data_IF_895669301835
#
_entry.id   IF_895669301835
#
_cell.length_a   1.000
_cell.length_b   1.000
_cell.length_c   1.000
_cell.angle_alpha   90.00
_cell.angle_beta   90.00
_cell.angle_gamma   90.00
#
_symmetry.space_group_name_H-M   'P 1'
#
loop_
_entity.id
_entity.type
_entity.pdbx_description
1 polymer ?
#
# COMPACT_ATOMS: atom_id res chain seq x y z
N UNK A 1 17.63 -13.55 -5.97
CA UNK A 1 16.66 -12.36 -6.19
C UNK A 1 16.56 -11.37 -7.70
N UNK A 2 15.71 -11.11 -8.54
CA UNK A 2 16.09 -9.99 -9.37
C UNK A 2 16.39 -8.51 -8.87
N UNK A 3 17.38 -7.85 -9.28
CA UNK A 3 17.51 -6.49 -9.11
C UNK A 3 16.35 -5.43 -9.57
N UNK A 4 16.21 -4.68 -8.79
CA UNK A 4 15.52 -3.44 -9.63
C UNK A 4 15.88 -2.08 -8.73
N UNK A 5 16.62 -1.35 -10.29
CA UNK A 5 17.18 -0.40 -10.02
C UNK A 5 16.28 1.01 -9.60
N UNK A 6 16.77 1.36 -7.95
CA UNK A 6 15.80 2.24 -7.57
C UNK A 6 17.35 3.20 -7.22
N UNK A 7 17.76 3.55 -7.01
CA UNK A 7 19.29 4.21 -7.22
C UNK A 7 18.95 5.47 -7.32
N UNK A 8 18.77 6.51 -6.02
CA UNK A 8 18.52 8.03 -6.22
C UNK A 8 16.85 8.28 -5.78
N UNK A 9 15.69 7.40 -6.08
CA UNK A 9 14.27 7.76 -5.85
C UNK A 9 14.49 7.28 -4.42
N UNK A 10 13.55 8.45 -4.27
CA UNK A 10 12.65 8.41 -2.98
C UNK A 10 11.18 7.73 -2.91
N UNK A 11 11.06 7.01 -1.60
CA UNK A 11 9.57 6.61 -1.80
C UNK A 11 9.34 6.71 0.10
N UNK A 12 8.27 7.25 -0.24
CA UNK A 12 7.12 7.47 0.69
C UNK A 12 6.25 6.23 0.97
N UNK A 13 5.90 5.73 2.25
CA UNK A 13 5.31 4.51 2.24
C UNK A 13 4.36 4.55 3.78
N UNK A 14 2.96 4.27 3.15
CA UNK A 14 2.16 4.90 4.55
C UNK A 14 1.84 3.32 4.70
N UNK A 15 1.93 3.45 6.28
CA UNK A 15 1.14 2.27 6.95
C UNK A 15 2.79 1.27 7.07
N UNK A 16 4.25 1.85 6.90
CA UNK A 16 5.56 1.67 6.51
C UNK A 16 6.30 0.75 7.83
N UNK A 17 5.37 1.03 8.57
CA UNK A 17 6.18 0.46 10.28
C UNK A 17 5.86 -0.97 10.26
N UNK A 18 5.06 -2.19 9.55
CA UNK A 18 4.56 -3.01 10.00
C UNK A 18 3.88 -3.82 8.91
N UNK A 19 3.94 -5.43 8.59
CA UNK A 19 3.37 -5.64 7.53
C UNK A 19 4.19 -5.63 6.10
N UNK A 20 3.34 -5.48 5.05
CA UNK A 20 3.30 -5.23 3.89
C UNK A 20 4.35 -3.52 3.84
N UNK A 21 3.65 -2.82 4.59
CA UNK A 21 4.22 -1.73 3.93
C UNK A 21 5.94 -1.74 4.66
N UNK A 22 6.10 -2.59 5.33
CA UNK A 22 7.42 -2.72 5.66
C UNK A 22 8.40 -3.68 4.94
N UNK A 23 7.84 -4.56 4.48
CA UNK A 23 8.21 -5.60 3.42
C UNK A 23 8.64 -4.92 2.31
N UNK A 24 7.86 -3.91 2.07
CA UNK A 24 7.61 -3.28 0.40
C UNK A 24 9.49 -2.27 1.10
N UNK A 25 9.07 -1.37 1.92
CA UNK A 25 10.01 -0.48 2.51
C UNK A 25 11.90 -1.42 2.10
N UNK A 26 11.71 -2.50 2.55
CA UNK A 26 13.31 -3.62 2.82
C UNK A 26 13.01 -4.10 1.17
N UNK A 27 12.42 -3.68 0.42
CA UNK A 27 12.59 -4.50 -0.79
C UNK A 27 13.19 -3.35 -1.81
N UNK A 28 12.61 -1.72 -1.42
CA UNK A 28 12.68 -0.87 -1.93
C UNK A 28 14.14 -0.41 -1.58
N UNK A 29 14.44 -0.38 -0.47
CA UNK A 29 15.96 -0.03 -0.03
C UNK A 29 17.11 -1.30 -0.58
N UNK A 30 16.51 -2.35 -0.96
CA UNK A 30 17.41 -3.65 -0.99
C UNK A 30 17.81 -3.12 -2.72
N UNK A 31 16.79 -2.29 -3.33
CA UNK A 31 16.78 -1.72 -4.87
C UNK A 31 17.42 -0.45 -4.76
N UNK A 32 18.36 0.01 -3.79
CA UNK A 32 19.03 1.64 -3.82
C UNK A 32 17.90 2.55 -3.37
N UNK A 33 16.82 2.32 -3.35
CA UNK A 33 16.10 3.62 -2.87
C UNK A 33 16.80 4.17 -1.39
N UNK A 34 15.86 5.43 -0.96
CA UNK A 34 15.80 5.95 0.37
C UNK A 34 14.00 5.97 0.64
N UNK A 35 13.70 5.76 1.78
CA UNK A 35 12.63 5.74 1.98
C UNK A 35 12.03 6.77 3.33
N UNK A 36 11.21 6.96 3.35
CA UNK A 36 9.98 7.62 4.69
C UNK A 36 8.71 7.28 4.66
N UNK A 37 9.17 6.52 5.95
CA UNK A 37 8.05 5.80 6.34
C UNK A 37 7.00 6.97 7.02
N UNK A 38 5.93 6.82 6.65
CA UNK A 38 4.45 7.72 7.55
C UNK A 38 3.74 6.68 8.00
N UNK A 39 3.39 6.25 9.51
CA UNK A 39 2.57 5.57 10.35
C UNK A 39 2.53 6.44 11.27
N UNK A 40 0.98 6.29 12.20
CA UNK A 40 0.46 6.90 13.04
C UNK A 40 1.06 6.17 14.33
N UNK A 41 1.75 5.39 14.46
CA UNK A 41 2.57 4.43 15.52
C UNK A 41 4.24 4.77 15.43
N UNK A 42 4.04 5.85 16.45
CA UNK A 42 5.75 6.78 16.69
C UNK A 42 6.65 5.33 17.12
N UNK A 43 6.37 5.09 18.01
CA UNK A 43 7.48 3.37 18.77
C UNK A 43 7.56 2.72 17.87
N UNK A 44 6.60 1.93 16.94
CA UNK A 44 6.22 1.25 15.98
C UNK A 44 7.34 1.60 14.65
N UNK A 45 7.49 2.78 14.00
CA UNK A 45 8.27 3.29 13.35
C UNK A 45 9.93 3.33 13.37
N UNK A 46 9.69 3.72 14.99
CA UNK A 46 10.79 3.79 15.12
C UNK A 46 12.12 2.29 15.31
N UNK A 47 11.54 1.07 15.90
CA UNK A 47 12.01 -0.06 15.84
C UNK A 47 12.19 -0.62 14.44
N UNK A 48 11.17 -0.23 13.65
CA UNK A 48 10.82 -0.43 12.12
C UNK A 48 12.14 0.03 11.07
N UNK A 49 12.94 1.46 11.40
CA UNK A 49 13.70 2.07 10.92
C UNK A 49 15.04 1.67 11.56
N UNK A 50 15.08 1.54 12.71
CA UNK A 50 16.40 0.60 13.37
C UNK A 50 16.52 -0.91 12.76
N UNK A 51 15.98 -1.21 12.30
CA UNK A 51 15.83 -3.08 11.91
C UNK A 51 16.05 -3.05 10.45
N UNK A 52 15.82 -1.95 9.52
CA UNK A 52 16.24 -1.47 7.92
C UNK A 52 16.90 -0.86 8.01
N UNK A 53 17.78 -0.57 8.55
CA UNK A 53 19.03 0.14 8.94
C UNK A 53 20.28 -1.12 9.21
N UNK A 54 19.66 -1.39 9.93
CA UNK A 54 20.36 -2.75 10.06
C UNK A 54 20.29 -4.01 9.08
N UNK A 55 20.01 -4.14 8.31
CA UNK A 55 19.39 -4.86 7.34
C UNK A 55 20.05 -4.41 6.35
N UNK A 56 20.47 -3.18 5.99
CA UNK A 56 20.66 -2.23 4.81
C UNK A 56 21.90 -1.35 5.56
N UNK A 57 22.83 -1.72 5.73
CA UNK A 57 23.68 -0.60 6.23
C UNK A 57 24.28 0.40 4.97
N UNK A 58 23.65 1.88 5.81
CA UNK A 58 23.88 3.41 5.02
C UNK A 58 22.35 3.00 4.37
N UNK A 59 21.70 2.85 4.13
CA UNK A 59 20.34 2.89 3.95
C UNK A 59 19.80 4.08 4.95
N UNK A 60 19.49 4.94 3.89
CA UNK A 60 18.19 6.57 4.02
C UNK A 60 17.25 6.32 4.43
N UNK A 61 16.44 5.82 5.93
CA UNK A 61 14.94 5.78 6.06
C UNK A 61 14.91 6.85 7.64
N UNK A 62 14.00 7.73 6.80
CA UNK A 62 13.34 8.66 7.45
C UNK A 62 11.97 8.22 8.18
N UNK A 63 11.06 8.99 9.34
CA UNK A 63 9.82 8.96 9.98
C UNK A 63 9.42 9.66 10.19
N UNK A 64 8.19 9.54 9.65
CA UNK A 64 6.88 11.07 10.11
C UNK A 64 5.50 10.52 10.54
N UNK A 65 5.51 10.96 11.54
CA UNK A 65 3.96 10.67 12.12
C UNK A 65 3.17 11.46 11.29
N UNK A 66 2.18 10.72 10.85
CA UNK A 66 0.67 10.48 10.33
C UNK A 66 0.10 9.96 10.46
N UNK A 67 -1.31 10.30 10.67
CA UNK A 67 -2.74 10.23 10.73
C UNK A 67 -3.45 10.35 9.25
N UNK A 68 -3.16 9.56 8.30
CA UNK A 68 -3.80 9.43 7.14
C UNK A 68 -5.15 10.23 7.00
N UNK A 69 -6.16 9.42 8.43
CA UNK A 69 -7.23 9.79 8.08
C UNK A 69 -7.54 11.23 8.59
N UNK A 70 -6.50 12.20 8.87
CA UNK A 70 -6.28 13.46 8.82
C UNK A 70 -5.84 14.22 8.20
N UNK A 71 -6.50 14.93 7.14
CA UNK A 71 -6.21 15.78 6.36
C UNK A 71 -4.85 16.64 6.39
N UNK A 72 -4.98 17.44 7.74
CA UNK A 72 -3.96 18.43 8.00
C UNK A 72 -2.83 17.96 8.43
N UNK A 73 -2.70 16.55 8.84
CA UNK A 73 -1.85 15.67 9.37
C UNK A 73 -1.00 15.23 7.65
N UNK A 74 -1.56 15.00 6.74
CA UNK A 74 -0.94 14.56 5.88
C UNK A 74 -0.22 15.63 5.18
N UNK A 75 -0.81 17.01 4.88
CA UNK A 75 -0.32 18.03 4.51
C UNK A 75 1.00 18.29 5.44
N UNK A 76 0.74 18.52 6.56
CA UNK A 76 1.88 18.76 7.24
C UNK A 76 3.26 17.72 7.19
N UNK A 77 2.74 16.00 7.30
CA UNK A 77 4.11 15.40 6.68
C UNK A 77 4.20 15.34 5.50
N UNK A 78 3.73 15.48 4.35
CA UNK A 78 3.91 16.09 2.76
C UNK A 78 5.04 17.07 2.47
N UNK A 79 4.99 18.37 3.47
CA UNK A 79 5.77 18.85 3.68
C UNK A 79 7.22 18.67 4.29
N UNK A 80 7.25 18.23 5.66
CA UNK A 80 8.14 17.53 5.99
C UNK A 80 9.12 16.48 5.26
N UNK A 81 8.13 15.65 4.45
CA UNK A 81 9.13 14.78 3.72
C UNK A 81 9.65 15.26 2.27
N UNK A 82 8.56 16.84 1.89
CA UNK A 82 9.68 16.86 0.74
C UNK A 82 10.44 18.11 1.33
N UNK A 83 10.75 18.39 2.50
CA UNK A 83 11.80 19.22 3.20
C UNK A 83 13.07 17.97 3.00
N UNK A 84 13.06 16.78 3.40
CA UNK A 84 14.11 15.52 3.11
C UNK A 84 14.55 15.55 1.63
N UNK A 85 13.73 14.88 0.69
CA UNK A 85 14.14 14.86 -0.63
C UNK A 85 13.05 15.00 -1.76
N UNK A 86 12.70 15.16 -2.88
CA UNK A 86 11.57 15.27 -3.81
C UNK A 86 11.40 13.45 -3.50
N UNK A 87 10.04 13.37 -3.65
CA UNK A 87 9.37 12.25 -3.62
C UNK A 87 9.00 11.77 -5.07
N UNK A 88 9.87 10.33 -5.23
CA UNK A 88 9.19 9.73 -6.46
C UNK A 88 8.29 8.82 -6.64
N UNK A 89 8.34 8.35 -5.65
CA UNK A 89 7.43 6.82 -5.40
C UNK A 89 6.23 7.39 -3.97
N UNK A 90 5.12 7.01 -3.79
CA UNK A 90 4.20 7.03 -3.14
C UNK A 90 3.53 5.56 -2.83
N UNK A 91 3.80 4.85 -1.98
CA UNK A 91 2.70 3.34 -1.72
C UNK A 91 1.57 3.77 -0.54
N UNK A 92 0.62 3.57 -1.32
CA UNK A 92 -0.51 3.79 0.07
C UNK A 92 -0.93 2.13 0.59
N UNK A 93 -0.37 2.09 1.46
CA UNK A 93 -0.41 0.40 1.84
C UNK A 93 -1.18 1.04 3.60
N UNK A 94 -1.78 1.89 4.29
CA UNK A 94 -2.29 2.03 5.48
C UNK A 94 -3.29 1.88 5.20
N UNK A 95 -3.94 0.97 5.92
CA UNK A 95 -5.53 0.33 5.78
C UNK A 95 -5.70 -0.41 7.13
N UNK A 96 -7.37 -0.98 7.33
CA UNK A 96 -7.59 -1.29 8.30
C UNK A 96 -8.80 -2.13 7.52
N UNK A 97 -9.15 -3.44 8.27
CA UNK A 97 -9.94 -4.30 7.80
C UNK A 97 -11.69 -4.09 8.27
N UNK A 98 -11.93 -3.31 9.61
CA UNK A 98 -12.66 -3.59 10.26
C UNK A 98 -12.95 -5.06 11.17
N UNK A 99 -14.49 -5.08 11.63
CA UNK A 99 -14.67 -6.20 12.59
C UNK A 99 -15.39 -7.09 11.44
N UNK A 100 -15.13 -8.32 11.68
CA UNK A 100 -15.80 -9.21 10.95
C UNK A 100 -17.49 -9.99 11.44
N UNK A 101 -18.21 -8.85 10.25
CA UNK A 101 -20.15 -9.41 10.68
C UNK A 101 -20.90 -9.07 9.62
N UNK A 102 -22.27 -9.27 9.23
CA UNK A 102 -22.62 -8.97 8.69
C UNK A 102 -23.26 -7.91 8.46
N UNK A 103 -23.27 -7.49 6.91
CA UNK A 103 -23.78 -6.03 6.68
C UNK A 103 -25.06 -5.56 7.48
N UNK A 104 -26.06 -5.98 7.92
CA UNK A 104 -27.09 -5.58 8.67
C UNK A 104 -26.76 -5.31 10.03
N UNK A 105 -25.73 -6.07 10.78
CA UNK A 105 -25.65 -5.75 11.94
C UNK A 105 -23.98 -5.36 12.37
N UNK A 106 -23.40 -4.63 10.93
CA UNK A 106 -22.41 -3.53 11.14
C UNK A 106 -22.21 -2.70 11.80
N UNK A 107 -21.60 -2.43 12.68
CA UNK A 107 -21.46 -0.99 13.32
C UNK A 107 -21.04 0.44 12.64
N UNK A 108 -21.98 1.16 12.79
CA UNK A 108 -21.71 2.08 11.89
C UNK A 108 -20.24 3.22 11.74
N UNK A 109 -20.00 3.32 13.31
CA UNK A 109 -18.58 3.89 13.44
C UNK A 109 -17.46 3.20 12.54
N UNK A 110 -17.59 1.77 12.85
CA UNK A 110 -16.30 0.97 12.51
C UNK A 110 -16.36 0.98 10.29
N UNK A 111 -17.56 1.19 10.35
CA UNK A 111 -17.71 1.53 8.84
C UNK A 111 -17.09 3.11 8.68
N UNK A 112 -17.19 4.00 9.15
CA UNK A 112 -16.76 5.15 8.58
C UNK A 112 -15.42 5.00 9.19
N UNK A 113 -14.61 3.99 9.92
CA UNK A 113 -13.23 3.73 10.13
C UNK A 113 -12.59 3.61 9.26
N UNK A 114 -13.37 2.48 9.12
CA UNK A 114 -12.67 1.71 7.76
C UNK A 114 -12.20 2.40 6.66
N UNK A 115 -13.45 3.68 6.04
CA UNK A 115 -13.58 4.31 4.97
C UNK A 115 -12.18 5.43 5.69
N UNK A 116 -12.79 6.32 6.66
CA UNK A 116 -11.92 7.23 6.74
C UNK A 116 -10.32 7.09 6.50
N UNK A 117 -9.91 6.04 6.77
CA UNK A 117 -8.45 4.85 7.01
C UNK A 117 -8.23 4.82 5.64
N UNK A 118 -8.72 3.78 4.57
CA UNK A 118 -8.58 3.08 3.48
C UNK A 118 -8.99 3.88 2.37
N UNK A 119 -9.91 4.94 2.39
CA UNK A 119 -10.52 5.79 1.17
C UNK A 119 -9.92 7.32 1.34
N UNK A 120 -10.78 7.89 2.69
CA UNK A 120 -9.93 9.33 2.93
C UNK A 120 -9.01 9.62 2.97
N UNK A 121 -8.00 8.74 3.54
CA UNK A 121 -6.12 8.74 4.04
C UNK A 121 -5.65 8.20 2.24
N UNK A 122 -6.36 7.50 1.70
CA UNK A 122 -5.27 6.94 0.58
C UNK A 122 -5.41 8.40 -0.32
N UNK A 123 -7.09 9.18 -0.29
CA UNK A 123 -7.30 10.02 -0.96
C UNK A 123 -6.56 11.26 -0.67
N UNK A 124 -6.47 11.27 0.63
CA UNK A 124 -5.18 12.67 1.03
C UNK A 124 -3.55 12.13 0.43
N UNK A 125 -3.66 11.50 0.98
CA UNK A 125 -2.03 11.01 0.40
C UNK A 125 -1.84 10.87 -1.42
N UNK A 126 -3.06 10.59 -2.20
CA UNK A 126 -2.98 10.74 -3.07
C UNK A 126 -2.94 12.25 -3.89
N UNK A 127 -3.95 13.22 -3.37
CA UNK A 127 -3.86 14.45 -3.67
C UNK A 127 -2.41 15.12 -3.28
N UNK A 128 -1.85 15.27 -2.21
CA UNK A 128 -1.29 16.15 -1.92
C UNK A 128 0.24 15.59 -2.81
N UNK A 129 0.81 14.52 -2.77
CA UNK A 129 1.80 13.68 -3.39
C UNK A 129 2.28 14.01 -4.88
N UNK A 130 0.50 14.04 -5.60
CA UNK A 130 0.16 13.97 -6.87
C UNK A 130 0.36 15.31 -7.28
N UNK A 131 0.29 16.56 -7.03
CA UNK A 131 0.51 17.47 -7.06
C UNK A 131 1.52 17.75 -7.62
N UNK A 132 2.35 17.61 -6.50
CA UNK A 132 3.94 17.18 -6.53
C UNK A 132 4.75 16.76 -7.59
N UNK A 133 4.56 15.55 -7.57
CA UNK A 133 4.93 14.55 -9.27
C UNK A 133 4.34 15.35 -10.38
N UNK A 134 3.11 15.79 -10.33
CA UNK A 134 3.19 16.41 -11.58
C UNK A 134 3.44 17.40 -12.03
N UNK A 135 4.27 18.36 -11.43
CA UNK A 135 4.92 19.68 -11.23
C UNK A 135 6.33 18.95 -11.99
N UNK A 136 6.71 18.36 -11.38
CA UNK A 136 8.10 17.47 -11.98
C UNK A 136 7.81 16.93 -13.08
N UNK A 137 6.39 16.29 -13.76
CA UNK A 137 6.49 15.02 -14.86
C UNK A 137 7.02 13.80 -14.24
N UNK A 138 7.15 13.34 -13.30
CA UNK A 138 7.78 12.20 -12.80
C UNK A 138 7.41 11.87 -11.63
N UNK A 139 7.26 10.43 -11.15
CA UNK A 139 6.00 9.65 -10.28
C UNK A 139 5.33 8.56 -10.28
N UNK A 140 5.42 7.34 -9.39
CA UNK A 140 4.78 6.39 -9.20
C UNK A 140 4.21 6.36 -8.20
N UNK A 141 2.71 6.18 -8.45
CA UNK A 141 1.50 5.69 -6.85
C UNK A 141 1.22 4.55 -7.19
N UNK A 142 1.39 3.85 -5.94
CA UNK A 142 0.93 2.41 -6.01
C UNK A 142 0.01 2.18 -5.01
N UNK A 143 -0.96 1.64 -5.21
CA UNK A 143 -2.35 1.59 -4.09
C UNK A 143 -2.77 0.31 -3.66
N UNK A 144 -2.47 0.00 -2.15
CA UNK A 144 -2.14 -1.67 -2.03
C UNK A 144 -4.39 -1.51 -1.93
N UNK A 145 -4.71 -1.87 -2.97
CA UNK A 145 -6.19 -2.90 -2.73
C UNK A 145 -6.49 -4.04 -2.25
N UNK A 146 -7.06 -4.63 -2.67
CA UNK A 146 -7.43 -6.29 -2.36
C UNK A 146 -8.54 -7.11 -3.59
N UNK A 147 -8.19 -8.44 -3.41
CA UNK A 147 -9.08 -8.77 -4.09
C UNK A 147 -10.53 -8.86 -3.78
N UNK A 148 -10.84 -8.22 -2.19
CA UNK A 148 -12.02 -8.49 -1.91
C UNK A 148 -12.82 -7.21 -1.79
N UNK A 149 -12.26 -6.43 -3.31
CA UNK A 149 -12.36 -4.85 -3.76
C UNK A 149 -13.10 -5.70 -5.16
N UNK A 150 -12.77 -6.50 -5.44
CA UNK A 150 -12.93 -7.54 -6.77
C UNK A 150 -13.85 -8.31 -6.81
N UNK A 151 -14.03 -9.17 -5.89
CA UNK A 151 -14.97 -10.16 -5.35
C UNK A 151 -15.76 -10.14 -4.72
N UNK A 152 -16.17 -9.31 -3.74
CA UNK A 152 -16.44 -8.72 -2.59
C UNK A 152 -15.96 -10.48 -1.46
N UNK A 153 -16.16 -9.62 0.35
CA UNK A 153 -16.00 -11.05 0.84
C UNK A 153 -17.56 -11.06 1.84
N UNK A 154 -17.94 -12.07 1.66
CA UNK A 154 -19.20 -12.39 3.53
C UNK A 154 -18.33 -11.79 4.58
N UNK A 155 -19.05 -11.04 5.56
CA UNK A 155 -18.91 -10.28 6.83
C UNK A 155 -17.80 -9.52 7.00
N UNK A 156 -17.38 -8.94 5.67
CA UNK A 156 -16.39 -7.66 5.41
C UNK A 156 -16.39 -6.86 4.29
N UNK A 157 -17.69 -6.40 4.59
CA UNK A 157 -18.75 -5.53 3.54
C UNK A 157 -17.94 -4.53 3.51
N UNK A 158 -17.72 -3.29 4.77
CA UNK A 158 -16.76 -1.93 5.16
C UNK A 158 -15.62 -2.15 4.45
N UNK A 159 -15.16 -3.29 4.40
CA UNK A 159 -13.73 -3.44 3.84
C UNK A 159 -13.74 -3.67 2.14
N UNK A 160 -14.63 -4.94 1.65
CA UNK A 160 -14.55 -4.80 0.34
C UNK A 160 -14.68 -3.60 -0.38
N UNK A 161 -16.09 -3.18 0.09
CA UNK A 161 -16.52 -1.64 -0.44
C UNK A 161 -15.05 -0.60 -0.47
N UNK A 162 -14.45 -0.39 0.35
CA UNK A 162 -13.06 0.48 0.91
C UNK A 162 -12.17 -0.17 -0.53
N UNK A 163 -11.83 -1.02 -0.68
CA UNK A 163 -10.77 -1.46 -1.60
C UNK A 163 -11.81 -1.40 -2.74
N UNK A 164 -12.74 -1.71 -3.42
CA UNK A 164 -13.07 -1.19 -4.64
C UNK A 164 -13.38 0.15 -4.63
N UNK A 165 -13.26 0.84 -4.06
CA UNK A 165 -13.36 2.54 -4.24
C UNK A 165 -11.92 2.97 -4.20
N UNK A 166 -10.29 1.83 -3.94
CA UNK A 166 -9.82 2.49 -4.21
C UNK A 166 -9.20 1.95 -5.61
N UNK A 167 -9.78 1.14 -5.91
CA UNK A 167 -9.54 0.59 -7.60
C UNK A 167 -10.24 1.91 -8.31
N UNK A 168 -11.70 2.27 -8.40
CA UNK A 168 -11.72 2.83 -8.81
C UNK A 168 -10.91 4.58 -9.08
N UNK A 169 -10.66 4.92 -8.21
CA UNK A 169 -9.63 6.02 -7.60
C UNK A 169 -8.33 6.25 -8.46
N UNK A 170 -7.71 4.59 -8.23
CA UNK A 170 -6.70 4.15 -8.93
C UNK A 170 -6.86 4.59 -10.53
N UNK A 171 -7.76 3.97 -10.86
CA UNK A 171 -8.03 4.11 -12.75
C UNK A 171 -8.43 5.73 -12.95
N UNK A 172 -9.00 6.40 -12.37
CA UNK A 172 -9.54 7.53 -12.60
C UNK A 172 -7.72 8.41 -12.24
N UNK A 173 -7.47 8.59 -11.41
CA UNK A 173 -6.20 9.43 -10.73
C UNK A 173 -4.96 8.93 -12.03
N UNK A 174 -5.30 7.42 -12.66
CA UNK A 174 -4.30 7.02 -13.66
C UNK A 174 -4.84 7.69 -15.19
N UNK A 175 -5.82 7.83 -15.11
CA UNK A 175 -6.18 8.63 -16.77
C UNK A 175 -6.22 10.23 -16.48
N UNK A 176 -6.13 10.35 -15.26
CA UNK A 176 -5.82 12.44 -15.11
C UNK A 176 -4.13 12.87 -15.20
N UNK A 177 -3.65 11.57 -15.13
CA UNK A 177 -1.89 12.22 -15.07
C UNK A 177 -1.59 11.11 -16.72
N UNK A 178 -2.62 10.80 -17.15
CA UNK A 178 -1.73 10.02 -18.23
C UNK A 178 -1.00 10.73 -19.19
N UNK A 179 -1.02 11.85 -19.51
CA UNK A 179 -0.26 13.20 -20.33
C UNK A 179 1.09 13.69 -19.68
N UNK A 180 1.15 12.86 -18.66
CA UNK A 180 2.47 13.25 -16.98
C UNK A 180 3.56 11.93 -17.80
N UNK A 181 4.72 12.28 -16.68
CA UNK A 181 5.39 11.02 -16.48
C UNK A 181 5.13 10.19 -15.35
N UNK A 182 4.26 10.55 -14.36
CA UNK A 182 3.30 10.04 -13.16
C UNK A 182 2.92 8.80 -13.42
N UNK A 183 2.94 7.43 -13.07
CA UNK A 183 2.00 6.19 -13.29
C UNK A 183 1.54 5.95 -12.02
N UNK A 184 0.02 5.57 -12.33
CA UNK A 184 -0.58 5.05 -10.99
C UNK A 184 -1.43 4.15 -11.22
N UNK A 185 -1.26 3.24 -10.18
CA UNK A 185 -1.26 1.72 -10.56
C UNK A 185 -1.85 0.65 -9.22
N UNK A 186 -2.60 0.22 -9.05
CA UNK A 186 -2.89 -0.59 -7.73
C UNK A 186 -2.93 -2.39 -7.94
N UNK A 187 -2.39 -2.88 -6.54
CA UNK A 187 -2.69 -4.09 -6.28
C UNK A 187 -3.48 -4.83 -5.97
N UNK A 188 -4.06 -6.06 -6.27
CA UNK A 188 -5.16 -6.33 -5.31
C UNK A 188 -4.49 -7.65 -4.78
N UNK A 189 -3.60 -7.62 -3.52
CA UNK A 189 -3.90 -9.10 -3.23
C UNK A 189 -4.88 -10.03 -2.44
N UNK A 190 -4.69 -11.47 -2.34
CA UNK A 190 -5.33 -12.31 -1.66
C UNK A 190 -4.82 -12.49 -0.26
N UNK A 191 -5.10 -13.50 -0.05
CA UNK A 191 -4.62 -13.54 1.90
C UNK A 191 -3.11 -13.81 2.13
N UNK A 192 -2.38 -12.90 2.44
CA UNK A 192 -0.82 -12.87 2.45
C UNK A 192 -0.27 -13.60 4.22
N UNK A 193 0.60 -14.08 4.29
CA UNK A 193 1.25 -14.82 5.13
C UNK A 193 1.43 -13.44 5.73
N UNK A 194 1.70 -13.48 7.25
CA UNK A 194 1.84 -12.42 7.85
C UNK A 194 1.71 -13.00 9.70
N UNK A 195 2.43 -12.45 10.64
CA UNK A 195 2.28 -13.04 11.70
C UNK A 195 0.58 -12.74 12.26
N UNK A 196 -0.40 -12.34 11.41
CA UNK A 196 -1.68 -12.10 11.90
C UNK A 196 -2.10 -13.73 11.91
N UNK A 197 -1.82 -14.37 10.94
CA UNK A 197 -2.29 -16.06 11.13
C UNK A 197 -1.91 -17.07 11.51
N UNK A 198 -1.04 -16.41 12.77
CA UNK A 198 -0.91 -17.29 14.14
C UNK A 198 -1.77 -16.93 14.97
N UNK A 199 -2.52 -16.25 14.61
CA UNK A 199 -4.28 -16.29 15.47
C UNK A 199 -5.36 -16.40 14.99
N UNK A 200 -5.49 -17.08 14.26
CA UNK A 200 -6.63 -17.33 13.44
C UNK A 200 -6.41 -19.35 13.48
N UNK A 201 -7.77 -19.80 13.48
CA UNK A 201 -8.36 -20.91 13.83
C UNK A 201 -8.13 -21.87 12.04
N UNK A 202 -7.29 -23.64 12.48
CA UNK A 202 -7.20 -24.17 11.31
C UNK A 202 -8.31 -24.30 10.80
N UNK A 203 -9.28 -24.30 10.90
CA UNK A 203 -10.49 -24.00 9.83
C UNK A 203 -11.23 -22.88 9.08
N UNK A 204 -10.06 -21.46 9.66
CA UNK A 204 -10.68 -20.98 8.99
C UNK A 204 -9.22 -20.28 7.48
N UNK A 205 -8.34 -20.73 8.31
CA UNK A 205 -6.97 -20.58 7.20
C UNK A 205 -7.49 -21.88 6.19
N UNK A 206 -7.88 -23.15 6.46
CA UNK A 206 -8.73 -23.86 5.09
C UNK A 206 -9.57 -22.96 4.50
N UNK A 207 -10.49 -22.50 5.05
CA UNK A 207 -11.43 -21.58 4.30
C UNK A 207 -11.03 -20.88 3.63
N UNK A 208 -9.62 -20.03 3.51
CA UNK A 208 -9.13 -19.19 3.42
C UNK A 208 -8.21 -19.96 1.98
N UNK A 209 -7.85 -20.66 2.43
CA UNK A 209 -6.65 -21.47 1.04
C UNK A 209 -7.62 -22.16 0.14
N UNK A 210 -9.20 -22.61 0.46
CA UNK A 210 -10.05 -23.30 -0.40
C UNK A 210 -10.17 -22.44 -1.85
N UNK A 211 -10.10 -21.03 -1.05
CA UNK A 211 -10.70 -19.69 -2.75
C UNK A 211 -9.40 -19.53 -3.47
N UNK A 212 -8.00 -20.38 -3.09
CA UNK A 212 -6.83 -19.45 -3.69
C UNK A 212 -6.71 -20.82 -4.80
N UNK A 213 -6.43 -20.93 -5.99
CA UNK A 213 -6.39 -21.91 -7.07
C UNK A 213 -4.50 -22.26 -6.98
N UNK A 214 -3.77 -21.38 -6.62
CA UNK A 214 -2.85 -21.95 -6.05
C UNK A 214 -2.08 -22.69 -4.70
N UNK A 215 -3.54 -22.88 -3.96
CA UNK A 215 -2.94 -24.08 -3.15
C UNK A 215 -1.61 -23.43 -1.82
N UNK A 216 -1.93 -22.00 -1.79
CA UNK A 216 -1.11 -21.15 -0.67
C UNK A 216 -1.54 -19.90 -0.69
N UNK A 217 -0.87 -19.44 0.71
CA UNK A 217 -0.90 -18.12 0.59
C UNK A 217 0.19 -17.20 -0.01
N UNK A 218 -0.09 -15.47 -0.69
CA UNK A 218 0.95 -15.30 -0.77
C UNK A 218 2.33 -15.04 0.33
N UNK A 219 3.43 -14.60 -0.36
CA UNK A 219 4.17 -14.15 0.83
C UNK A 219 4.33 -12.49 0.52
N UNK A 220 4.66 -12.17 1.58
CA UNK A 220 5.04 -10.45 1.94
C UNK A 220 6.13 -10.37 0.79
N UNK A 221 6.86 -10.92 0.79
CA UNK A 221 8.11 -10.77 -0.51
C UNK A 221 7.58 -10.43 -2.20
N UNK A 222 6.32 -11.69 -2.08
CA UNK A 222 5.65 -11.54 -3.89
C UNK A 222 5.03 -10.23 -4.05
N UNK A 223 4.45 -10.07 -2.65
CA UNK A 223 3.93 -8.35 -2.77
C UNK A 223 5.04 -7.17 -2.81
N UNK A 224 5.62 -7.26 -2.17
CA UNK A 224 6.82 -6.30 -2.17
C UNK A 224 7.49 -6.39 -3.48
N UNK A 225 8.10 -6.95 -4.33
CA UNK A 225 8.81 -7.36 -5.56
C UNK A 225 7.65 -6.77 -6.36
N UNK A 226 6.26 -6.92 -6.44
CA UNK A 226 5.48 -6.33 -7.65
C UNK A 226 5.55 -4.78 -7.36
N UNK A 227 4.73 -4.66 -6.31
CA UNK A 227 5.08 -3.03 -5.41
C UNK A 227 6.27 -2.07 -5.93
N UNK A 228 7.29 -2.87 -6.19
CA UNK A 228 8.81 -2.64 -6.07
C UNK A 228 8.69 -1.78 -7.50
N UNK A 229 8.79 -3.78 -8.10
CA UNK A 229 8.91 -2.94 -9.92
C UNK A 229 7.58 -2.22 -10.33
N UNK A 230 6.43 -1.73 -10.06
CA UNK A 230 5.48 -1.00 -10.42
C UNK A 230 5.93 0.29 -9.92
N UNK A 231 7.29 0.72 -8.94
CA UNK A 231 8.07 2.38 -8.66
C UNK A 231 8.98 2.08 -9.51
N UNK A 232 9.56 1.27 -10.11
CA UNK A 232 10.56 1.67 -11.48
C UNK A 232 10.26 2.63 -12.81
N UNK A 233 11.05 2.85 -13.12
CA UNK A 233 11.25 3.31 -14.59
C UNK A 233 9.98 2.02 -15.91
N UNK A 234 10.83 0.98 -15.29
CA UNK A 234 10.17 -0.42 -15.96
C UNK A 234 8.76 -0.08 -16.26
N UNK A 235 8.30 -0.11 -14.90
CA UNK A 235 6.48 0.34 -15.13
C UNK A 235 6.28 2.02 -16.06
N UNK A 236 6.66 1.50 -17.55
CA UNK A 236 6.52 3.06 -17.85
C UNK A 236 5.08 3.01 -18.97
N UNK A 237 4.59 2.11 -19.55
CA UNK A 237 3.52 2.62 -20.25
C UNK A 237 2.19 1.34 -19.16
N UNK A 238 2.29 1.41 -17.92
CA UNK A 238 0.73 1.03 -17.39
C UNK A 238 0.54 1.88 -16.59
N UNK A 239 -0.66 2.38 -16.44
CA UNK A 239 -0.93 3.22 -15.72
C UNK A 239 -2.72 2.97 -15.75
N UNK A 240 -3.53 3.25 -14.29
CA UNK A 240 -4.71 3.19 -14.07
C UNK A 240 -5.51 1.58 -13.81
N UNK A 241 -4.10 0.23 -13.87
CA UNK A 241 -4.00 -0.68 -14.14
C UNK A 241 -4.25 -1.46 -13.15
N UNK A 242 -4.95 -2.63 -12.76
CA UNK A 242 -5.02 -3.19 -11.88
C UNK A 242 -4.66 -4.77 -11.76
N UNK A 243 -3.48 -5.04 -10.82
CA UNK A 243 -1.98 -6.10 -11.05
C UNK A 243 -2.59 -7.31 -10.06
N UNK A 244 -3.29 -8.41 -10.44
CA UNK A 244 -3.98 -9.47 -9.30
C UNK A 244 -2.54 -10.10 -8.86
N UNK A 245 -2.84 -10.44 -7.24
CA UNK A 245 -1.66 -11.08 -7.16
C UNK A 245 -2.47 -12.13 -5.57
N UNK A 246 -3.47 -12.63 -6.66
CA UNK A 246 -4.59 -13.47 -5.84
C UNK A 246 -4.56 -15.10 -5.74
N UNK A 247 -3.37 -15.20 -6.43
CA UNK A 247 -2.76 -17.15 -6.55
C UNK A 247 -4.25 -18.08 -7.75
N UNK A 248 -4.52 -17.18 -8.52
CA UNK A 248 -5.55 -16.95 -9.19
C UNK A 248 -7.17 -17.45 -9.02
N UNK A 249 -7.28 -16.45 -7.50
CA UNK A 249 -8.43 -16.52 -7.17
C UNK A 249 -9.62 -15.49 -7.83
N UNK A 250 -8.84 -14.43 -8.10
CA UNK A 250 -9.44 -13.53 -8.98
C UNK A 250 -8.77 -13.45 -10.49
N UNK A 251 -9.56 -13.11 -11.36
CA UNK A 251 -9.10 -13.43 -13.58
C UNK A 251 -9.34 -12.19 -13.94
N UNK A 252 -9.91 -11.12 -13.50
CA UNK A 252 -10.32 -10.20 -13.79
C UNK A 252 -9.98 -8.63 -13.66
#
# INVERSE_FOLDING_TARGET
MNQYDMTGRHAVITGGATGLGYAIGQRMLASGARITIWDRDIGGMGTAAEQLKKAHPGAQVACVHVDVAQHASVVQATAQTLAIAPVDALVNSAGITGPNTKLWDYPVDDWRQVFDINVHGLFHCCRELSAHMRSRSSGRIVNIASVAGKDGNPNASAYSASKAAVIGLTKSLGKELADTGVRVNCITPAAVHTAMFDQMTPEHIAFMLSKIPMGRFGKVEEIAAMVTWLCTDDCSFSTGAVFDLSGGRSTY
#
